data_IF_495549107121
#
_entry.id   IF_495549107121
#
_cell.length_a   1.000
_cell.length_b   1.000
_cell.length_c   1.000
_cell.angle_alpha   90.00
_cell.angle_beta   90.00
_cell.angle_gamma   90.00
#
_symmetry.space_group_name_H-M   'P 1'
#
loop_
_entity.id
_entity.type
_entity.pdbx_description
1 polymer ?
#
# COMPACT_ATOMS: atom_id res chain seq x y z
N UNK A 1 -38.37 8.99 -20.12
CA UNK A 1 -37.43 9.63 -20.29
C UNK A 1 -37.15 10.15 -18.75
N UNK A 2 -35.42 9.78 -18.78
CA UNK A 2 -34.82 10.00 -17.24
C UNK A 2 -33.54 10.74 -18.21
N UNK A 3 -33.49 12.23 -17.82
CA UNK A 3 -32.43 12.82 -18.02
C UNK A 3 -30.99 12.23 -17.55
N UNK A 4 -30.05 12.21 -17.91
CA UNK A 4 -28.44 11.96 -16.93
C UNK A 4 -28.09 13.25 -16.48
N UNK A 5 -27.78 13.50 -15.52
CA UNK A 5 -27.10 15.22 -15.29
C UNK A 5 -25.65 14.46 -15.56
N UNK A 6 -25.20 15.41 -16.34
CA UNK A 6 -23.62 15.46 -16.36
C UNK A 6 -23.28 15.97 -15.32
N UNK A 7 -22.59 15.81 -14.03
CA UNK A 7 -21.20 16.35 -13.13
C UNK A 7 -20.63 16.79 -13.76
N UNK A 8 -20.15 18.08 -14.31
CA UNK A 8 -18.95 18.24 -15.08
C UNK A 8 -17.60 18.78 -13.96
N UNK A 9 -16.94 17.54 -13.82
CA UNK A 9 -15.63 17.60 -12.97
C UNK A 9 -14.75 18.94 -13.22
N UNK A 10 -14.76 19.30 -12.46
CA UNK A 10 -14.23 21.04 -12.64
C UNK A 10 -12.48 20.81 -12.01
N UNK A 11 -11.62 20.59 -12.74
CA UNK A 11 -9.99 20.93 -12.81
C UNK A 11 -9.92 21.49 -11.50
N UNK A 12 -8.88 21.33 -10.49
CA UNK A 12 -8.23 22.54 -9.75
C UNK A 12 -7.69 23.59 -9.90
N UNK A 13 -7.67 24.94 -10.00
CA UNK A 13 -6.79 26.05 -10.47
C UNK A 13 -5.82 25.57 -10.44
N UNK A 14 -4.58 26.24 -10.67
CA UNK A 14 -2.74 26.22 -10.43
C UNK A 14 -2.57 26.72 -9.29
N UNK A 15 -3.54 28.27 -8.75
CA UNK A 15 -3.41 28.51 -7.65
C UNK A 15 -3.94 27.57 -6.67
N UNK A 16 -4.94 26.54 -6.90
CA UNK A 16 -5.25 25.89 -5.55
C UNK A 16 -3.86 24.73 -5.55
N UNK A 17 -3.85 23.94 -6.79
CA UNK A 17 -2.77 22.96 -6.80
C UNK A 17 -1.23 23.67 -5.98
N UNK A 18 -1.13 24.81 -6.06
CA UNK A 18 0.10 25.44 -5.35
C UNK A 18 -0.30 25.49 -3.71
N UNK A 19 -1.55 26.01 -3.24
CA UNK A 19 -2.02 25.98 -2.20
C UNK A 19 -1.89 24.30 -1.18
N UNK A 20 -2.12 23.38 -2.23
CA UNK A 20 -2.14 22.40 -1.89
C UNK A 20 -0.12 21.62 -1.71
N UNK A 21 0.74 22.09 -2.60
CA UNK A 21 1.44 21.64 -2.12
C UNK A 21 2.07 22.60 -1.06
N UNK A 22 1.91 23.70 -0.88
CA UNK A 22 2.52 24.83 0.66
C UNK A 22 1.79 23.93 1.88
N UNK A 23 0.58 23.82 1.90
CA UNK A 23 0.35 22.72 2.89
C UNK A 23 0.83 21.55 3.27
N UNK A 24 1.39 20.68 2.75
CA UNK A 24 2.14 19.07 2.45
C UNK A 24 3.67 20.15 3.59
N UNK A 25 4.34 21.14 2.38
CA UNK A 25 5.05 21.72 3.07
C UNK A 25 5.77 22.07 4.74
N UNK A 26 4.35 23.03 4.87
CA UNK A 26 4.24 23.12 6.33
C UNK A 26 3.98 22.10 7.26
N UNK A 27 3.25 21.26 7.27
CA UNK A 27 2.93 20.06 7.83
C UNK A 27 4.12 18.94 8.10
N UNK A 28 4.98 19.34 7.23
CA UNK A 28 6.24 18.29 6.87
C UNK A 28 6.84 19.28 8.30
N UNK A 29 7.28 20.22 8.68
CA UNK A 29 7.79 21.40 9.03
C UNK A 29 7.89 21.21 10.67
N UNK A 30 6.87 20.83 11.24
CA UNK A 30 6.48 20.81 12.38
C UNK A 30 6.46 19.69 13.72
N UNK A 31 7.09 17.98 12.96
CA UNK A 31 7.48 17.40 13.78
C UNK A 31 8.51 17.18 14.04
N UNK A 32 9.32 18.28 15.10
CA UNK A 32 10.66 17.93 16.14
C UNK A 32 10.44 18.44 17.00
N UNK A 33 9.89 17.18 17.97
CA UNK A 33 10.54 17.59 19.28
C UNK A 33 10.24 16.33 20.27
N UNK A 34 11.43 15.73 21.19
CA UNK A 34 10.82 14.79 22.01
C UNK A 34 10.59 12.97 22.41
N UNK A 35 11.45 12.45 22.21
CA UNK A 35 11.68 11.69 23.33
C UNK A 35 12.93 10.93 22.86
N UNK A 36 13.96 10.72 23.18
CA UNK A 36 15.05 9.77 23.11
C UNK A 36 15.11 8.42 23.54
N UNK A 37 14.97 7.35 22.86
CA UNK A 37 15.25 5.82 22.48
C UNK A 37 16.24 5.30 21.98
N UNK A 38 17.22 4.81 22.37
CA UNK A 38 18.62 4.31 21.59
C UNK A 38 18.61 3.23 21.28
N UNK A 39 18.39 2.77 19.56
CA UNK A 39 18.99 1.84 19.08
C UNK A 39 19.64 2.30 17.79
N UNK A 40 20.47 3.19 17.93
CA UNK A 40 21.04 4.67 16.61
C UNK A 40 22.05 3.34 16.05
N UNK A 41 22.70 2.55 16.53
CA UNK A 41 24.10 2.27 15.70
C UNK A 41 23.60 1.27 14.31
N UNK A 42 22.74 0.20 14.47
CA UNK A 42 22.60 0.02 13.31
C UNK A 42 21.67 0.41 11.60
N UNK A 43 20.69 1.01 12.65
CA UNK A 43 19.74 2.19 11.64
C UNK A 43 20.33 3.40 10.98
N UNK A 44 21.44 3.92 11.66
CA UNK A 44 21.88 5.21 11.08
C UNK A 44 22.97 4.66 9.61
N UNK A 45 23.37 3.43 9.54
CA UNK A 45 23.89 2.61 8.47
C UNK A 45 22.98 1.90 7.42
N UNK A 46 21.47 1.63 8.04
CA UNK A 46 20.68 1.65 6.85
C UNK A 46 19.91 2.61 6.00
N UNK A 47 20.53 3.79 6.95
CA UNK A 47 20.30 4.90 6.33
C UNK A 47 21.32 5.88 5.40
N UNK A 48 22.12 4.90 5.12
CA UNK A 48 22.88 5.26 4.34
C UNK A 48 23.40 4.08 2.81
N UNK A 49 22.95 2.62 3.32
CA UNK A 49 23.05 1.85 2.28
C UNK A 49 21.83 1.19 1.75
N UNK A 50 20.56 2.34 1.49
CA UNK A 50 19.86 1.61 0.33
C UNK A 50 20.49 2.72 -0.26
N UNK A 51 21.06 2.94 -1.43
CA UNK A 51 21.44 3.01 -2.60
C UNK A 51 19.82 2.56 -3.57
N UNK A 52 18.50 2.96 -3.15
CA UNK A 52 17.25 2.92 -3.77
C UNK A 52 17.60 3.17 -5.52
N UNK A 53 17.60 2.08 -6.12
CA UNK A 53 18.21 2.06 -7.20
C UNK A 53 16.69 3.36 -8.17
N UNK A 54 16.81 4.27 -8.67
CA UNK A 54 16.12 5.45 -9.03
C UNK A 54 14.72 4.90 -8.38
N UNK A 55 14.36 5.53 -7.11
CA UNK A 55 12.81 5.00 -6.27
C UNK A 55 12.31 6.13 -6.86
N UNK A 56 10.60 6.34 -7.04
CA UNK A 56 9.85 7.11 -7.84
C UNK A 56 8.77 7.41 -7.81
N UNK A 57 8.30 8.64 -7.95
CA UNK A 57 6.87 8.96 -7.37
C UNK A 57 5.61 7.89 -7.75
N UNK A 58 5.30 7.38 -6.96
CA UNK A 58 4.26 5.95 -7.57
C UNK A 58 4.68 4.95 -7.32
N UNK A 59 6.13 4.66 -6.91
CA UNK A 59 6.53 3.24 -6.99
C UNK A 59 5.71 2.56 -5.15
N UNK A 60 5.90 1.54 -5.78
CA UNK A 60 5.18 0.58 -4.24
C UNK A 60 6.40 0.08 -3.50
N UNK A 61 6.03 0.17 -2.16
CA UNK A 61 7.14 -0.39 -1.23
C UNK A 61 6.19 -1.38 -0.37
N UNK A 62 6.53 -2.54 -0.27
CA UNK A 62 5.75 -3.94 0.36
C UNK A 62 6.33 -4.20 1.23
N UNK A 63 5.79 -4.89 2.58
CA UNK A 63 6.70 -5.51 4.04
C UNK A 63 6.03 -6.66 4.25
N UNK A 64 7.00 -7.67 4.19
CA UNK A 64 6.69 -8.73 4.72
C UNK A 64 7.34 -8.91 6.09
N UNK A 65 6.69 -9.07 7.17
CA UNK A 65 7.26 -9.10 8.37
C UNK A 65 7.09 -10.63 9.01
N UNK A 66 8.24 -11.06 9.92
CA UNK A 66 8.21 -12.08 10.83
C UNK A 66 6.71 -11.96 11.56
N UNK A 67 5.73 -13.23 10.87
CA UNK A 67 4.54 -13.39 11.92
C UNK A 67 4.58 -14.02 12.63
N UNK A 68 4.40 -13.92 14.34
CA UNK A 68 4.32 -15.14 15.61
C UNK A 68 2.97 -15.79 14.91
N UNK A 69 3.05 -17.16 14.31
CA UNK A 69 2.25 -17.88 13.94
C UNK A 69 1.73 -19.06 14.52
N UNK A 70 2.67 -18.37 16.33
CA UNK A 70 1.48 -19.16 17.47
C UNK A 70 0.43 -18.22 17.72
N UNK A 71 0.02 -16.82 17.49
CA UNK A 71 -0.80 -16.06 17.63
C UNK A 71 -1.76 -16.12 15.99
N UNK A 72 -3.17 -16.43 16.59
CA UNK A 72 -4.30 -16.72 15.93
C UNK A 72 -4.32 -15.90 14.78
N UNK A 73 -3.87 -14.32 15.27
CA UNK A 73 -3.90 -12.86 13.98
C UNK A 73 -2.49 -12.95 13.02
N UNK A 74 -1.26 -13.53 13.21
CA UNK A 74 -0.02 -14.10 12.58
C UNK A 74 -0.61 -14.60 11.74
N UNK A 75 -1.19 -16.02 12.39
CA UNK A 75 -1.47 -17.78 11.58
C UNK A 75 -2.34 -16.98 10.46
N UNK A 76 -3.55 -16.51 10.64
CA UNK A 76 -4.23 -16.09 9.56
C UNK A 76 -3.84 -14.75 8.65
N UNK A 77 -3.42 -13.93 8.60
CA UNK A 77 -2.48 -13.29 7.92
C UNK A 77 -1.74 -14.30 7.19
N UNK A 78 -1.12 -15.07 7.41
CA UNK A 78 0.08 -15.96 6.85
C UNK A 78 -1.08 -17.04 6.11
N UNK A 79 -1.88 -17.20 6.25
CA UNK A 79 -2.80 -18.34 5.83
C UNK A 79 -3.40 -17.50 4.28
N UNK A 80 -3.72 -16.15 4.65
CA UNK A 80 -4.54 -15.29 3.43
C UNK A 80 -3.75 -15.02 2.73
N UNK A 81 -2.21 -15.08 2.76
CA UNK A 81 -1.18 -14.81 1.90
C UNK A 81 -0.91 -15.33 1.01
N UNK A 82 -0.85 -16.85 1.92
CA UNK A 82 -0.83 -18.12 0.64
C UNK A 82 -1.96 -18.53 -0.17
N UNK A 83 -2.85 -18.29 0.36
CA UNK A 83 -4.20 -18.69 -0.20
C UNK A 83 -4.30 -17.62 -1.38
N UNK A 84 -3.92 -16.06 -1.54
CA UNK A 84 -3.93 -15.06 -1.77
C UNK A 84 -2.65 -15.55 -3.49
N UNK A 85 -1.84 -16.12 -3.44
CA UNK A 85 -0.43 -16.84 -3.79
C UNK A 85 -1.36 -17.66 -4.74
N UNK A 86 -1.97 -19.05 -4.18
CA UNK A 86 -2.98 -20.06 -4.82
C UNK A 86 -3.81 -19.48 -6.09
N UNK A 87 -4.53 -18.47 -5.21
CA UNK A 87 -5.65 -18.09 -5.83
C UNK A 87 -5.37 -17.36 -7.69
N UNK A 88 -4.05 -16.66 -7.13
CA UNK A 88 -3.11 -15.92 -8.44
C UNK A 88 -2.79 -17.60 -9.36
N UNK A 89 -2.31 -18.29 -8.70
CA UNK A 89 -1.73 -19.53 -9.69
C UNK A 89 -2.70 -20.28 -10.50
N UNK A 90 -3.80 -20.35 -9.42
CA UNK A 90 -5.28 -20.90 -10.39
C UNK A 90 -6.11 -20.16 -11.59
N UNK A 91 -5.47 -19.06 -11.35
CA UNK A 91 -6.16 -17.82 -12.58
C UNK A 91 -4.66 -17.35 -13.42
N UNK A 92 -4.03 -18.27 -13.24
CA UNK A 92 -2.84 -18.58 -14.48
C UNK A 92 -1.76 -16.96 -14.42
N UNK A 93 -1.56 -16.73 -13.23
CA UNK A 93 -0.34 -16.05 -13.05
C UNK A 93 0.82 -16.54 -12.56
N UNK A 94 1.83 -16.37 -13.27
CA UNK A 94 3.08 -17.11 -13.20
C UNK A 94 3.47 -16.56 -11.63
N UNK A 95 3.90 -17.00 -10.76
CA UNK A 95 4.14 -16.51 -8.91
C UNK A 95 5.68 -16.97 -9.01
N UNK A 96 6.59 -16.56 -9.41
CA UNK A 96 8.44 -17.35 -9.01
C UNK A 96 8.53 -17.76 -7.79
N UNK A 97 8.38 -16.63 -6.80
CA UNK A 97 8.80 -16.90 -5.56
C UNK A 97 7.85 -16.34 -4.54
N UNK A 98 7.38 -17.49 -3.54
CA UNK A 98 6.53 -17.28 -2.49
C UNK A 98 6.47 -16.26 -1.36
N UNK A 99 6.61 -15.23 -1.79
CA UNK A 99 6.91 -14.26 -1.41
C UNK A 99 5.24 -13.16 -1.06
N UNK A 100 5.11 -13.03 0.38
CA UNK A 100 3.75 -12.37 1.05
C UNK A 100 4.09 -11.16 1.36
N UNK A 101 2.99 -10.44 1.37
CA UNK A 101 3.42 -9.02 1.59
C UNK A 101 2.34 -8.62 2.83
N UNK A 102 2.56 -8.25 3.99
CA UNK A 102 0.76 -7.71 5.10
C UNK A 102 1.03 -6.15 5.08
N UNK A 103 1.68 -5.55 4.41
CA UNK A 103 1.25 -4.13 4.27
C UNK A 103 1.98 -3.37 2.85
N UNK A 104 1.70 -2.33 2.30
CA UNK A 104 2.17 -1.38 1.23
C UNK A 104 1.84 -0.26 1.52
N UNK A 105 2.88 0.45 0.60
CA UNK A 105 2.96 1.92 0.69
C UNK A 105 3.42 2.23 -0.73
N UNK A 106 3.03 3.69 -0.59
CA UNK A 106 3.19 4.36 -1.77
C UNK A 106 4.27 5.84 -1.85
N UNK A 107 5.24 5.58 -3.27
CA UNK A 107 6.53 6.42 -2.73
C UNK A 107 5.62 7.67 -3.39
N UNK A 108 5.86 8.78 -2.49
CA UNK A 108 5.08 10.26 -3.24
C UNK A 108 6.54 11.10 -3.83
N UNK A 109 7.54 11.09 -3.90
CA UNK A 109 8.42 11.68 -4.31
C UNK A 109 9.55 11.20 -5.13
N UNK A 110 10.20 11.62 -6.03
CA UNK A 110 11.71 11.09 -6.86
C UNK A 110 13.03 10.93 -5.88
N UNK A 111 12.69 11.97 -5.13
CA UNK A 111 13.35 12.10 -3.67
C UNK A 111 13.34 10.82 -2.94
N UNK A 112 12.96 9.92 -3.47
CA UNK A 112 12.17 8.98 -2.25
C UNK A 112 12.23 9.76 -0.50
N UNK A 113 11.73 10.84 -0.33
CA UNK A 113 11.71 11.48 1.11
C UNK A 113 10.74 10.80 2.02
N UNK A 114 9.34 10.55 0.87
CA UNK A 114 8.47 10.55 1.65
C UNK A 114 7.67 9.28 1.30
N UNK A 115 7.02 8.40 2.04
CA UNK A 115 5.49 7.50 1.28
C UNK A 115 4.42 8.17 2.14
N UNK A 116 2.91 7.77 1.43
CA UNK A 116 1.54 7.94 1.45
C UNK A 116 1.59 6.07 2.14
N UNK A 117 0.89 6.02 3.35
CA UNK A 117 0.12 4.96 3.43
C UNK A 117 -0.74 4.89 4.43
N UNK A 118 -2.00 3.55 4.40
CA UNK A 118 -2.86 4.05 5.37
C UNK A 118 -3.19 2.77 6.54
N UNK A 119 -2.68 2.88 7.87
CA UNK A 119 -2.55 2.19 8.85
C UNK A 119 -3.75 2.70 9.94
N UNK A 120 -3.89 1.71 10.58
CA UNK A 120 -4.72 1.92 12.09
C UNK A 120 -5.24 3.19 12.60
N UNK A 121 -4.05 4.01 12.33
CA UNK A 121 -4.76 5.31 12.73
C UNK A 121 -4.82 6.51 12.08
N UNK A 122 -5.26 6.25 10.62
CA UNK A 122 -5.26 6.34 9.20
C UNK A 122 -4.61 6.37 8.11
N UNK A 123 -4.78 7.11 7.47
CA UNK A 123 -3.81 7.53 6.11
C UNK A 123 -2.93 8.69 6.19
N UNK A 124 -1.93 8.56 6.07
CA UNK A 124 -0.92 9.31 6.32
C UNK A 124 0.63 9.64 5.59
N UNK A 125 1.19 10.54 5.26
CA UNK A 125 2.65 10.89 5.33
C UNK A 125 3.68 10.49 6.34
N UNK A 126 4.62 10.26 5.54
CA UNK A 126 5.65 9.95 6.87
C UNK A 126 7.13 10.34 5.48
N UNK A 127 8.13 10.17 6.58
CA UNK A 127 9.78 9.67 5.83
C UNK A 127 9.65 7.87 5.33
N UNK A 128 10.49 7.73 4.53
CA UNK A 128 10.49 6.65 4.32
C UNK A 128 11.59 5.93 5.10
N UNK A 129 12.53 6.17 5.96
CA UNK A 129 13.32 6.35 7.12
C UNK A 129 12.60 5.77 8.27
N UNK A 130 11.56 6.20 8.44
CA UNK A 130 10.64 5.68 9.67
C UNK A 130 9.84 5.15 9.19
N UNK A 131 9.00 5.02 7.99
CA UNK A 131 8.34 3.57 7.31
C UNK A 131 9.10 2.67 7.45
N UNK A 132 10.42 2.01 7.58
CA UNK A 132 11.14 1.29 7.74
C UNK A 132 11.84 1.39 9.30
N UNK A 133 11.56 1.66 9.82
CA UNK A 133 12.21 1.73 11.53
C UNK A 133 10.61 1.40 12.57
N UNK A 134 9.57 1.08 11.96
CA UNK A 134 8.32 0.67 12.47
C UNK A 134 8.38 -0.88 12.48
N UNK A 135 9.29 -1.32 11.15
CA UNK A 135 8.85 -2.90 11.58
C UNK A 135 9.93 -3.45 12.39
N UNK A 136 9.83 -5.01 12.35
CA UNK A 136 10.70 -5.92 13.91
C UNK A 136 12.15 -6.05 12.69
N UNK A 137 12.87 -6.10 13.37
CA UNK A 137 14.18 -7.06 12.85
C UNK A 137 13.55 -8.36 12.29
N UNK A 138 14.19 -8.66 11.26
CA UNK A 138 13.98 -9.66 10.18
C UNK A 138 12.86 -9.55 9.38
N UNK A 139 11.71 -8.38 9.16
CA UNK A 139 11.38 -7.90 8.50
C UNK A 139 11.92 -7.67 6.35
N UNK A 140 11.37 -8.39 5.71
CA UNK A 140 11.55 -8.04 4.52
C UNK A 140 11.10 -7.44 3.72
N UNK A 141 11.52 -6.17 2.83
CA UNK A 141 11.33 -5.15 2.74
C UNK A 141 11.12 -5.69 0.71
N UNK A 142 9.87 -4.80 0.11
CA UNK A 142 10.31 -5.16 -1.74
C UNK A 142 10.16 -3.81 -2.63
N UNK A 143 10.51 -3.56 -3.29
CA UNK A 143 10.69 -2.46 -3.96
C UNK A 143 9.48 -2.93 -5.47
N UNK A 144 8.30 -2.28 -5.87
CA UNK A 144 7.68 -2.32 -6.59
C UNK A 144 7.31 -1.40 -7.79
N UNK A 145 7.92 -1.74 -8.68
CA UNK A 145 8.02 -0.77 -9.74
C UNK A 145 6.70 -0.71 -10.35
N UNK A 146 5.85 -0.05 -11.30
CA UNK A 146 4.94 -0.02 -12.22
C UNK A 146 5.53 -0.63 -13.57
N UNK A 147 4.20 -1.75 -14.31
CA UNK A 147 4.93 -1.96 -15.46
C UNK A 147 5.34 -0.62 -16.35
N UNK A 148 6.07 -0.16 -17.07
CA UNK A 148 6.16 0.53 -17.97
C UNK A 148 5.22 1.20 -19.04
N UNK A 149 4.37 -0.05 -19.12
CA UNK A 149 3.11 0.91 -19.71
C UNK A 149 2.04 1.62 -18.88
N UNK A 150 2.24 1.53 -17.68
CA UNK A 150 1.85 3.05 -16.63
C UNK A 150 2.38 4.25 -16.69
N UNK A 151 2.40 5.37 -17.61
CA UNK A 151 2.61 6.41 -17.46
C UNK A 151 3.00 7.19 -16.22
N UNK A 152 4.03 7.82 -16.70
CA UNK A 152 4.34 8.83 -15.25
C UNK A 152 3.39 9.90 -14.75
N UNK A 153 2.88 10.37 -15.87
CA UNK A 153 1.64 11.19 -15.52
C UNK A 153 0.53 10.26 -14.53
N UNK A 154 0.26 9.12 -15.08
CA UNK A 154 -0.74 8.61 -14.28
C UNK A 154 -0.31 7.86 -12.63
N UNK A 155 0.84 7.52 -12.54
CA UNK A 155 1.71 7.18 -11.37
C UNK A 155 1.83 8.66 -10.46
N UNK A 156 1.74 9.65 -11.26
CA UNK A 156 1.93 11.35 -10.35
C UNK A 156 0.75 11.48 -9.82
N UNK A 157 -0.47 11.30 -10.83
CA UNK A 157 -2.27 11.40 -10.37
C UNK A 157 -2.55 10.53 -9.54
N UNK A 158 -2.08 9.34 -9.11
CA UNK A 158 -2.42 8.50 -8.07
C UNK A 158 -1.78 9.04 -7.30
N UNK A 159 -0.13 9.30 -6.78
CA UNK A 159 0.14 9.75 -5.81
C UNK A 159 -0.89 10.90 -5.40
N UNK A 160 -1.13 12.23 -6.07
CA UNK A 160 -2.13 13.19 -5.97
C UNK A 160 -3.14 12.70 -5.31
N UNK A 161 -3.91 11.19 -5.82
CA UNK A 161 -5.35 11.09 -5.08
C UNK A 161 -4.93 10.63 -3.68
N UNK A 162 -4.01 9.45 -3.50
CA UNK A 162 -3.20 9.39 -2.34
C UNK A 162 -3.37 10.11 -1.03
N UNK A 163 -2.53 10.95 -1.52
CA UNK A 163 -2.42 12.42 -0.46
C UNK A 163 -3.23 13.19 -0.17
N UNK A 164 -4.74 13.52 -1.47
CA UNK A 164 -5.93 13.91 -0.99
C UNK A 164 -6.67 13.17 0.38
N UNK A 165 -6.38 12.05 0.39
CA UNK A 165 -6.83 10.31 1.72
C UNK A 165 -6.07 11.25 2.81
N UNK A 166 -4.65 11.77 3.32
CA UNK A 166 -3.90 11.79 4.41
C UNK A 166 -5.74 12.14 5.55
N UNK A 167 -5.50 11.75 6.42
CA UNK A 167 -6.58 12.29 7.74
C UNK A 167 -7.81 11.18 7.47
N UNK A 168 -7.63 10.36 6.61
CA UNK A 168 -8.84 9.52 6.30
C UNK A 168 -8.83 8.73 7.09
N UNK A 169 -9.51 7.97 7.82
CA UNK A 169 -9.83 7.15 8.85
C UNK A 169 -9.21 5.19 8.18
N UNK A 170 -8.97 4.40 8.90
CA UNK A 170 -8.47 3.24 8.48
C UNK A 170 -9.60 2.47 8.39
N UNK A 171 -9.74 1.36 7.64
CA UNK A 171 -10.46 0.71 7.46
C UNK A 171 -10.62 -0.57 8.02
N UNK A 172 -11.17 -0.90 9.07
CA UNK A 172 -10.66 -1.62 9.81
C UNK A 172 -11.37 -3.07 9.80
N UNK A 173 -12.40 -2.93 9.01
CA UNK A 173 -13.61 -3.80 8.60
C UNK A 173 -12.99 -4.46 7.21
N UNK A 174 -11.97 -4.14 6.48
CA UNK A 174 -11.36 -3.96 4.85
C UNK A 174 -12.57 -3.76 3.85
N UNK A 175 -13.43 -2.83 4.60
CA UNK A 175 -14.68 -2.65 3.60
C UNK A 175 -14.11 -1.62 2.27
N UNK A 176 -14.78 -1.89 1.48
CA UNK A 176 -13.91 -0.76 0.11
C UNK A 176 -14.73 0.63 0.56
N UNK A 177 -13.55 1.86 -0.19
CA UNK A 177 -14.19 2.70 0.22
C UNK A 177 -15.54 3.67 -0.76
N UNK A 178 -16.55 3.90 0.05
CA UNK A 178 -17.64 4.25 -0.46
C UNK A 178 -18.21 5.57 -0.60
N UNK A 179 -19.14 6.46 -1.16
CA UNK A 179 -19.59 7.41 -1.10
C UNK A 179 -19.84 8.10 0.48
N UNK A 180 -20.43 7.33 1.13
CA UNK A 180 -20.69 7.36 2.53
C UNK A 180 -19.73 6.85 3.85
N UNK A 181 -18.82 6.34 3.04
CA UNK A 181 -17.60 6.15 4.29
C UNK A 181 -16.73 6.09 3.53
N UNK A 182 -15.63 6.84 3.44
CA UNK A 182 -14.49 6.91 2.86
C UNK A 182 -13.69 6.63 3.58
N UNK A 183 -12.72 5.44 3.58
CA UNK A 183 -12.15 4.80 4.68
C UNK A 183 -11.07 4.14 3.69
N UNK A 184 -9.79 3.60 4.23
CA UNK A 184 -8.57 2.93 3.67
C UNK A 184 -7.94 2.05 4.50
N UNK A 185 -7.98 0.94 3.68
CA UNK A 185 -6.94 0.04 4.42
C UNK A 185 -5.47 0.04 3.37
N UNK A 186 -4.21 -0.57 3.50
CA UNK A 186 -3.17 0.03 3.16
C UNK A 186 -3.25 -0.58 1.49
N UNK A 187 -3.53 -1.41 1.20
CA UNK A 187 -3.81 -2.06 -0.47
C UNK A 187 -5.03 -1.30 -1.04
N UNK A 188 -6.00 -1.11 -0.44
CA UNK A 188 -7.04 -0.47 -1.01
C UNK A 188 -7.05 0.85 -1.26
N UNK A 189 -6.04 1.84 -0.59
CA UNK A 189 -5.90 3.02 -0.96
C UNK A 189 -4.80 3.17 -2.29
N UNK A 190 -3.75 2.04 -2.27
CA UNK A 190 -2.98 1.71 -3.97
C UNK A 190 -3.93 1.39 -4.75
N UNK A 191 -4.88 0.73 -4.50
CA UNK A 191 -5.79 0.17 -5.85
C UNK A 191 -6.60 1.44 -6.22
N UNK A 192 -7.24 1.81 -5.22
CA UNK A 192 -8.07 3.39 -5.63
C UNK A 192 -7.24 4.10 -5.96
N UNK A 193 -6.21 4.83 -5.55
CA UNK A 193 -5.25 5.88 -6.38
C UNK A 193 -5.13 5.30 -7.85
N UNK A 194 -4.78 4.32 -8.24
CA UNK A 194 -4.14 3.49 -9.66
C UNK A 194 -5.52 3.51 -10.31
N UNK A 195 -6.91 3.15 -9.74
CA UNK A 195 -8.15 3.05 -10.72
C UNK A 195 -8.84 4.46 -10.47
N UNK A 196 -8.63 5.86 -9.94
CA UNK A 196 -8.83 6.88 -10.35
C UNK A 196 -7.91 7.75 -11.22
N UNK A 197 -6.27 6.99 -11.46
CA UNK A 197 -5.63 8.01 -12.19
C UNK A 197 -5.64 7.21 -13.76
N UNK A 198 -5.75 5.94 -14.08
CA UNK A 198 -6.02 5.07 -14.90
C UNK A 198 -7.19 4.79 -15.92
N UNK A 199 -7.94 5.66 -14.54
CA UNK A 199 -10.00 5.55 -14.89
C UNK A 199 -10.59 3.93 -15.43
N UNK A 200 -9.45 3.04 -14.74
CA UNK A 200 -10.28 1.83 -14.38
C UNK A 200 -10.43 0.78 -13.62
N UNK A 201 -11.60 -0.05 -13.85
CA UNK A 201 -12.24 -0.46 -12.51
C UNK A 201 -11.21 -1.73 -11.93
N UNK A 202 -10.83 -2.24 -12.77
CA UNK A 202 -9.31 -3.54 -12.00
C UNK A 202 -8.42 -2.79 -12.56
N UNK A 203 -6.90 -2.71 -11.86
CA UNK A 203 -5.35 -2.19 -11.90
C UNK A 203 -4.47 -3.59 -11.60
N UNK A 204 -5.10 -4.25 -10.33
CA UNK A 204 -3.53 -4.86 -10.37
C UNK A 204 -3.88 -6.80 -10.61
N UNK A 205 -5.50 -6.87 -11.13
CA UNK A 205 -5.97 -7.92 -11.77
C UNK A 205 -6.55 -7.54 -12.81
N UNK A 206 -6.83 -8.84 -13.48
CA UNK A 206 -7.39 -8.70 -14.83
C UNK A 206 -9.15 -9.36 -14.42
N UNK A 207 -9.51 -10.05 -13.26
CA UNK A 207 -10.74 -10.05 -12.69
C UNK A 207 -11.15 -9.63 -11.45
N UNK A 208 -11.99 -9.90 -10.81
CA UNK A 208 -12.33 -9.76 -9.51
C UNK A 208 -11.65 -10.19 -8.41
N UNK A 209 -11.02 -9.60 -7.70
CA UNK A 209 -10.42 -10.50 -6.85
C UNK A 209 -10.92 -10.76 -5.67
N UNK A 210 -11.63 -11.81 -5.15
CA UNK A 210 -12.82 -11.91 -4.02
C UNK A 210 -11.67 -11.70 -2.48
N UNK A 211 -12.22 -10.98 -1.53
CA UNK A 211 -11.08 -10.78 -0.88
C UNK A 211 -11.07 -11.89 0.15
N UNK A 212 -10.01 -12.81 0.24
CA UNK A 212 -9.63 -14.30 0.58
C UNK A 212 -9.71 -13.75 2.09
N UNK A 213 -10.57 -15.20 3.01
CA UNK A 213 -10.74 -14.68 4.67
C UNK A 213 -10.17 -16.02 4.82
N UNK A 214 -8.82 -16.61 5.07
CA UNK A 214 -8.55 -17.94 5.52
C UNK A 214 -7.75 -17.74 7.08
N UNK A 215 -7.94 -18.38 8.17
CA UNK A 215 -9.18 -19.51 8.16
C UNK A 215 -10.13 -18.77 8.57
N UNK A 216 -11.46 -19.15 7.62
CA UNK A 216 -12.75 -18.60 8.01
C UNK A 216 -12.84 -18.52 9.25
N UNK A 217 -12.89 -19.59 9.93
CA UNK A 217 -13.61 -18.98 11.76
C UNK A 217 -12.46 -18.28 12.49
N UNK A 218 -11.46 -18.03 12.12
CA UNK A 218 -10.54 -16.70 12.85
C UNK A 218 -11.53 -15.52 12.67
N UNK A 219 -11.59 -15.57 11.08
CA UNK A 219 -12.26 -14.20 10.25
C UNK A 219 -13.35 -13.79 11.13
N UNK A 220 -14.35 -14.98 10.82
CA UNK A 220 -15.80 -15.66 11.32
C UNK A 220 -16.05 -14.32 13.08
N UNK A 221 -15.08 -14.87 13.49
CA UNK A 221 -14.76 -14.32 14.98
C UNK A 221 -13.92 -12.97 15.27
N UNK A 222 -13.18 -12.61 14.34
CA UNK A 222 -12.61 -11.26 13.97
C UNK A 222 -13.63 -10.07 13.83
N UNK A 223 -14.59 -10.12 12.68
CA UNK A 223 -15.44 -9.57 12.12
C UNK A 223 -16.81 -9.71 13.53
N UNK A 224 -16.93 -10.85 14.38
CA UNK A 224 -18.22 -10.34 15.13
C UNK A 224 -18.15 -9.66 16.11
N UNK A 225 -16.29 -9.42 17.10
CA UNK A 225 -16.14 -8.72 17.65
C UNK A 225 -16.44 -7.36 16.92
N UNK A 226 -15.84 -6.84 15.94
CA UNK A 226 -16.58 -5.65 15.23
C UNK A 226 -17.78 -5.47 15.00
N UNK A 227 -18.82 -6.33 15.80
CA UNK A 227 -20.33 -6.68 15.27
C UNK A 227 -20.55 -6.64 14.24
N UNK A 228 -19.99 -7.21 13.42
CA UNK A 228 -20.15 -7.09 11.97
C UNK A 228 -20.16 -8.66 11.68
N UNK A 229 -20.81 -8.90 10.27
CA UNK A 229 -20.51 -10.21 9.77
C UNK A 229 -19.74 -10.05 8.60
N UNK A 230 -18.92 -11.53 8.50
CA UNK A 230 -17.34 -11.74 7.56
C UNK A 230 -18.28 -11.44 6.24
N UNK A 231 -17.39 -10.20 5.43
CA UNK A 231 -17.88 -9.77 4.02
C UNK A 231 -17.81 -10.92 2.92
N UNK A 232 -18.55 -10.66 1.88
CA UNK A 232 -18.55 -11.26 0.65
C UNK A 232 -18.32 -10.39 -0.30
N UNK A 233 -17.18 -10.13 -0.50
CA UNK A 233 -16.51 -8.64 -1.33
C UNK A 233 -15.40 -8.71 -1.64
N UNK A 234 -15.77 -8.17 -3.27
CA UNK A 234 -13.87 -8.05 -3.85
C UNK A 234 -13.18 -6.92 -2.99
N UNK A 235 -11.95 -7.09 -3.61
CA UNK A 235 -10.97 -5.72 -2.69
C UNK A 235 -9.72 -6.34 -3.29
N UNK A 236 -8.63 -5.90 -2.81
CA UNK A 236 -7.46 -5.73 -2.95
C UNK A 236 -6.76 -6.83 -1.29
N UNK A 237 -5.06 -7.13 -1.31
CA UNK A 237 -4.72 -6.99 0.03
C UNK A 237 -2.95 -7.03 -1.13
N UNK A 238 -2.17 -6.33 0.61
CA UNK A 238 -0.49 -6.31 -0.48
C UNK A 238 0.11 -7.71 -1.07
N UNK A 239 -0.47 -8.44 -0.91
CA UNK A 239 0.46 -9.92 -1.50
C UNK A 239 -0.32 -9.75 -3.13
N UNK A 240 -1.39 -9.20 -3.05
CA UNK A 240 -2.12 -9.22 -4.45
C UNK A 240 -1.46 -8.29 -5.53
N UNK A 241 -1.30 -6.87 -4.63
CA UNK A 241 -0.67 -6.21 -5.51
C UNK A 241 1.24 -6.26 -5.42
N UNK A 242 1.69 -7.35 -4.73
CA UNK A 242 3.03 -7.51 -5.25
C UNK A 242 3.03 -8.63 -6.38
N UNK A 243 2.19 -9.21 -6.44
CA UNK A 243 2.47 -10.47 -7.89
C UNK A 243 1.31 -10.31 -8.45
N UNK A 244 1.23 -8.63 -8.46
CA UNK A 244 0.52 -8.38 -9.89
C UNK A 244 1.08 -7.71 -11.18
N UNK A 245 0.68 -8.35 -12.64
CA UNK A 245 1.15 -8.13 -13.55
C UNK A 245 2.18 -6.63 -14.09
N UNK A 246 1.46 -5.97 -13.43
CA UNK A 246 1.13 -4.30 -13.52
C UNK A 246 2.93 -4.06 -12.53
N UNK A 247 2.95 -4.95 -11.84
CA UNK A 247 4.17 -4.69 -10.57
C UNK A 247 5.57 -5.42 -11.26
N UNK A 248 6.69 -4.95 -11.07
CA UNK A 248 7.71 -5.68 -11.11
C UNK A 248 8.85 -5.14 -10.30
N UNK A 249 8.68 -6.28 -9.14
CA UNK A 249 9.31 -6.07 -7.64
C UNK A 249 10.69 -6.47 -7.46
N UNK A 250 11.12 -6.16 -6.66
CA UNK A 250 12.78 -6.93 -6.25
C UNK A 250 13.17 -6.70 -5.00
N UNK A 251 13.64 -7.54 -4.20
CA UNK A 251 13.55 -7.70 -2.87
C UNK A 251 14.81 -6.59 -2.39
N UNK A 252 14.38 -6.01 -1.62
CA UNK A 252 15.34 -4.58 -0.69
C UNK A 252 16.14 -5.54 0.07
N UNK A 253 17.68 -5.54 -0.16
CA UNK A 253 18.76 -6.24 0.65
C UNK A 253 18.90 -5.43 1.27
N UNK A 254 19.86 -5.72 2.40
CA UNK A 254 20.18 -4.66 3.79
C UNK A 254 21.50 -3.86 3.35
N UNK A 255 22.32 -4.70 2.37
CA UNK A 255 24.00 -4.20 1.55
C UNK A 255 23.16 -3.23 0.55
N UNK A 256 22.07 -2.84 0.16
CA UNK A 256 21.92 -2.00 -0.64
C UNK A 256 22.10 -2.71 -2.49
N UNK A 257 22.14 -4.15 -2.30
CA UNK A 257 22.46 -4.55 -3.58
C UNK A 257 20.59 -4.88 -3.91
N UNK A 258 20.29 -4.94 -5.33
CA UNK A 258 18.90 -5.61 -5.69
C UNK A 258 18.68 -6.69 -6.22
N UNK A 259 18.45 -7.68 -5.09
CA UNK A 259 18.06 -9.11 -5.77
C UNK A 259 16.92 -9.19 -6.38
N UNK A 260 17.10 -9.39 -7.81
CA UNK A 260 15.99 -9.57 -8.98
C UNK A 260 15.72 -11.21 -8.51
N UNK A 261 14.15 -11.75 -7.97
CA UNK A 261 13.74 -12.76 -8.20
C UNK A 261 13.82 -13.84 -9.27
N UNK A 262 14.21 -14.74 -8.92
CA UNK A 262 14.27 -15.82 -10.29
C UNK A 262 12.93 -16.05 -11.25
N UNK A 263 13.45 -15.61 -12.68
CA UNK A 263 11.91 -14.82 -13.45
C UNK A 263 11.49 -16.51 -13.97
#
# INVERSE_FOLDING_TARGET
MHGRVKKDIVEPSPEELEKQKETVRLHGAVVHATTAYSPRSRWEARRRLFVLGEVRAGDLLFVHMPLNTTQPFGSAIQATGTATIDWLKAHGRSVGAHDTAVHVAMVVDDAAAFVVEAVRSGVRTRAIADFWADFPEGSSFFHGVLSPHVPREKSAAAVAFALQKVGLPYAESFELPSPSHERYYCSSLVDYAYRSALQQRLVFTEVGFPLIFVPKAFWEDYYRKLNQSLPHVSGSNPTLLLHSSRVRYSQLVEDGSIFAPAG
#
